data_IF_809464529476
#
_entry.id   IF_809464529476
#
_cell.length_a   1.000
_cell.length_b   1.000
_cell.length_c   1.000
_cell.angle_alpha   90.00
_cell.angle_beta   90.00
_cell.angle_gamma   90.00
#
_symmetry.space_group_name_H-M   'P 1'
#
loop_
_entity.id
_entity.type
_entity.pdbx_description
1 polymer ?
#
# COMPACT_ATOMS: atom_id res chain seq x y z
N UNK A 1 -23.89 -25.85 -23.06
CA UNK A 1 -22.80 -25.06 -23.27
C UNK A 1 -22.89 -24.28 -22.52
N UNK A 2 -21.47 -25.15 -21.46
CA UNK A 2 -20.71 -24.52 -20.09
C UNK A 2 -20.73 -23.47 -20.72
N UNK A 3 -20.49 -21.91 -20.26
CA UNK A 3 -19.97 -20.81 -20.35
C UNK A 3 -18.70 -20.79 -18.95
N UNK A 4 -17.27 -21.40 -19.63
CA UNK A 4 -16.48 -21.09 -18.82
C UNK A 4 -16.89 -19.78 -17.80
N UNK A 5 -17.51 -19.75 -16.82
CA UNK A 5 -16.96 -17.77 -15.63
C UNK A 5 -15.76 -18.40 -15.76
N UNK A 6 -15.05 -16.87 -16.65
CA UNK A 6 -13.56 -16.56 -16.55
C UNK A 6 -13.42 -15.49 -15.22
N UNK A 7 -13.61 -16.86 -14.17
CA UNK A 7 -13.23 -15.52 -12.56
C UNK A 7 -11.72 -15.34 -12.99
N UNK A 8 -12.37 -13.97 -12.60
CA UNK A 8 -10.84 -13.00 -12.69
C UNK A 8 -9.87 -13.56 -11.38
N UNK A 9 -9.05 -13.99 -11.82
CA UNK A 9 -7.76 -14.53 -10.63
C UNK A 9 -7.35 -12.96 -9.81
N UNK A 10 -6.65 -13.23 -8.49
CA UNK A 10 -5.87 -11.91 -8.05
C UNK A 10 -4.89 -11.41 -8.59
N UNK A 11 -4.11 -12.31 -9.47
CA UNK A 11 -3.07 -11.52 -10.37
C UNK A 11 -3.22 -10.50 -11.18
N UNK A 12 -4.32 -10.93 -12.04
CA UNK A 12 -5.62 -10.35 -12.71
C UNK A 12 -6.03 -9.28 -12.36
N UNK A 13 -6.66 -8.93 -11.19
CA UNK A 13 -7.51 -7.79 -10.19
C UNK A 13 -6.50 -6.52 -9.94
N UNK A 14 -5.11 -7.39 -9.45
CA UNK A 14 -4.24 -6.50 -8.90
C UNK A 14 -3.49 -5.93 -9.98
N UNK A 15 -3.48 -6.36 -11.12
CA UNK A 15 -3.03 -5.61 -12.47
C UNK A 15 -4.07 -4.37 -12.78
N UNK A 16 -5.21 -4.80 -12.83
CA UNK A 16 -6.00 -3.88 -13.55
C UNK A 16 -6.45 -2.89 -12.49
N UNK A 17 -6.09 -2.95 -10.77
CA UNK A 17 -6.13 -1.96 -10.23
C UNK A 17 -5.14 -1.04 -9.98
N UNK A 18 -3.92 -1.92 -10.38
CA UNK A 18 -2.63 -1.14 -10.44
C UNK A 18 -2.93 0.15 -11.72
N UNK A 19 -3.25 -0.32 -12.72
CA UNK A 19 -3.86 0.30 -13.52
C UNK A 19 -4.28 1.62 -13.57
N UNK A 20 -5.77 1.19 -13.09
CA UNK A 20 -6.77 2.21 -12.50
C UNK A 20 -6.12 3.39 -10.95
N UNK A 21 -4.85 3.00 -10.82
CA UNK A 21 -4.22 4.19 -9.97
C UNK A 21 -3.40 5.29 -10.68
N UNK A 22 -3.65 4.86 -12.25
CA UNK A 22 -2.67 6.08 -13.30
C UNK A 22 -3.13 6.39 -14.26
N UNK A 23 -4.75 6.60 -14.40
CA UNK A 23 -5.51 6.67 -15.10
C UNK A 23 -6.63 7.51 -14.80
N UNK A 24 -6.27 8.46 -15.40
CA UNK A 24 -7.66 9.76 -14.86
C UNK A 24 -8.83 8.94 -15.35
N UNK A 25 -10.06 9.41 -14.45
CA UNK A 25 -11.56 8.98 -14.53
C UNK A 25 -11.35 7.38 -14.64
N UNK A 26 -10.98 6.53 -13.66
CA UNK A 26 -10.83 4.98 -13.67
C UNK A 26 -11.14 4.96 -12.48
N UNK A 27 -11.44 5.88 -11.34
CA UNK A 27 -11.61 5.83 -9.92
C UNK A 27 -12.93 4.98 -9.56
N UNK A 28 -13.97 5.33 -10.27
CA UNK A 28 -15.06 4.16 -9.98
C UNK A 28 -14.88 2.80 -10.68
N UNK A 29 -14.22 2.45 -11.38
CA UNK A 29 -13.68 1.15 -12.04
C UNK A 29 -12.62 0.61 -10.84
N UNK A 30 -11.61 1.11 -10.04
CA UNK A 30 -10.73 0.35 -9.48
C UNK A 30 -11.55 0.27 -7.54
N UNK A 31 -12.85 1.21 -7.52
CA UNK A 31 -13.89 1.22 -6.56
C UNK A 31 -14.58 -0.40 -6.88
N UNK A 32 -15.05 -0.69 -8.37
CA UNK A 32 -15.41 -1.51 -8.78
C UNK A 32 -14.88 -2.95 -7.97
N UNK A 33 -13.53 -2.96 -8.96
CA UNK A 33 -12.28 -3.82 -8.56
C UNK A 33 -12.50 -4.24 -7.30
N UNK A 34 -12.03 -3.29 -6.31
CA UNK A 34 -12.06 -3.12 -4.69
C UNK A 34 -13.34 -4.19 -4.50
N UNK A 35 -14.08 -3.93 -4.68
CA UNK A 35 -15.96 -4.31 -4.41
C UNK A 35 -15.67 -6.08 -4.62
N UNK A 36 -15.22 -6.23 -5.85
CA UNK A 36 -14.81 -7.53 -6.30
C UNK A 36 -14.19 -8.01 -5.90
N UNK A 37 -12.46 -7.78 -5.57
CA UNK A 37 -11.73 -8.32 -4.27
C UNK A 37 -12.02 -9.06 -3.18
N UNK A 38 -13.34 -8.09 -2.54
CA UNK A 38 -14.20 -8.47 -1.28
C UNK A 38 -14.96 -9.46 -1.51
N UNK A 39 -15.85 -9.55 -2.57
CA UNK A 39 -16.45 -10.56 -2.88
C UNK A 39 -16.32 -11.91 -3.36
N UNK A 40 -14.87 -11.60 -3.92
CA UNK A 40 -14.08 -13.21 -4.02
C UNK A 40 -13.77 -13.85 -2.68
N UNK A 41 -13.58 -12.93 -1.99
CA UNK A 41 -12.91 -13.59 -0.50
C UNK A 41 -10.79 -12.89 -0.92
N UNK A 42 -10.79 -12.69 -1.27
CA UNK A 42 -9.86 -12.01 -2.14
C UNK A 42 -8.97 -10.88 -0.91
N UNK A 43 -9.95 -10.32 0.05
CA UNK A 43 -9.29 -9.98 1.03
C UNK A 43 -8.24 -10.46 2.46
N UNK A 44 -8.93 -11.44 3.03
CA UNK A 44 -8.58 -12.12 4.42
C UNK A 44 -7.59 -13.14 3.63
N UNK A 45 -7.34 -13.16 2.19
CA UNK A 45 -6.16 -14.13 1.37
C UNK A 45 -5.88 -12.88 0.58
N UNK A 46 -5.39 -12.02 0.55
CA UNK A 46 -4.82 -11.14 -0.35
C UNK A 46 -3.31 -11.37 0.17
N UNK A 47 -3.15 -11.77 -0.90
CA UNK A 47 -1.34 -12.00 -1.43
C UNK A 47 -1.07 -10.58 -1.06
N UNK A 48 0.30 -10.70 -0.57
CA UNK A 48 0.93 -8.71 -0.03
C UNK A 48 0.67 -7.79 -1.52
N UNK A 49 0.64 -8.87 -2.79
CA UNK A 49 0.84 -7.82 -4.22
C UNK A 49 -0.63 -7.31 -4.38
N UNK A 50 -2.22 -8.10 -4.09
CA UNK A 50 -3.13 -7.59 -4.29
C UNK A 50 -3.20 -6.27 -3.05
N UNK A 51 -2.82 -6.41 -2.00
CA UNK A 51 -3.02 -5.63 -1.03
C UNK A 51 -1.82 -4.11 -1.62
N UNK A 52 -1.19 -4.58 -1.46
CA UNK A 52 0.17 -2.94 -2.48
C UNK A 52 -0.59 -2.57 -3.70
N UNK A 53 -0.97 -3.16 -4.16
CA UNK A 53 -1.88 -2.25 -5.21
C UNK A 53 -3.25 -1.69 -4.88
N UNK A 54 -3.76 -2.16 -4.23
CA UNK A 54 -4.89 -1.32 -3.48
C UNK A 54 -4.47 -0.13 -2.33
N UNK A 55 -3.33 -0.36 -1.53
CA UNK A 55 -2.62 0.71 -1.20
C UNK A 55 -1.82 1.91 -2.10
N UNK A 56 -1.50 1.40 -3.11
CA UNK A 56 -0.83 2.14 -4.14
C UNK A 56 -2.30 2.81 -4.88
N UNK A 57 -3.37 2.36 -5.10
CA UNK A 57 -4.21 3.00 -5.83
C UNK A 57 -5.20 3.96 -5.12
N UNK A 58 -5.76 3.81 -3.59
CA UNK A 58 -6.23 4.94 -3.06
C UNK A 58 -4.84 6.26 -2.65
N UNK A 59 -3.76 5.71 -2.64
CA UNK A 59 -2.63 6.18 -2.08
C UNK A 59 -2.23 7.38 -3.21
N UNK A 60 -2.47 6.97 -4.51
CA UNK A 60 -2.06 8.15 -5.80
C UNK A 60 -3.22 8.90 -5.92
N UNK A 61 -4.76 8.70 -5.21
CA UNK A 61 -5.56 9.29 -5.36
C UNK A 61 -5.73 10.35 -4.16
N UNK A 62 -5.11 10.26 -3.21
CA UNK A 62 -5.14 11.19 -1.77
C UNK A 62 -6.07 10.41 -0.52
N UNK A 63 -6.31 9.30 -0.91
CA UNK A 63 -7.27 8.41 -0.01
C UNK A 63 -6.72 7.91 1.11
N UNK A 64 -6.12 9.07 2.28
CA UNK A 64 -5.37 8.10 2.80
C UNK A 64 -6.29 7.46 4.38
N UNK A 65 -7.04 7.78 4.45
CA UNK A 65 -8.16 6.86 4.97
C UNK A 65 -8.34 5.36 4.86
N UNK A 66 -8.34 5.46 3.31
CA UNK A 66 -8.65 3.50 2.88
C UNK A 66 -7.59 2.95 2.84
N UNK A 67 -6.24 3.93 2.53
CA UNK A 67 -5.06 3.36 2.46
C UNK A 67 -4.62 2.45 4.06
N UNK A 68 -4.61 3.64 5.17
CA UNK A 68 -4.95 2.64 6.64
C UNK A 68 -5.63 1.36 6.72
N UNK A 69 -6.89 1.65 5.84
CA UNK A 69 -8.10 0.35 6.28
C UNK A 69 -7.78 -0.63 5.74
N UNK A 70 -6.99 -0.57 4.39
CA UNK A 70 -6.41 -1.68 3.76
C UNK A 70 -5.49 -2.07 4.46
N UNK A 71 -4.33 -1.23 4.92
CA UNK A 71 -3.05 -1.71 5.12
C UNK A 71 -3.65 -2.37 6.27
N UNK A 72 -4.78 -2.14 7.42
CA UNK A 72 -4.65 -2.60 8.48
C UNK A 72 -5.88 -3.92 8.64
N UNK A 73 -6.83 -4.30 7.44
CA UNK A 73 -6.85 -5.39 7.03
C UNK A 73 -5.91 -6.67 6.32
N UNK A 74 -4.80 -6.20 6.44
CA UNK A 74 -3.64 -7.41 6.02
C UNK A 74 -3.08 -8.14 7.04
N UNK A 75 -3.84 -9.37 7.27
CA UNK A 75 -3.18 -10.22 8.30
C UNK A 75 -1.57 -10.74 8.65
N UNK A 76 -1.08 -10.98 7.21
CA UNK A 76 0.67 -10.82 7.16
C UNK A 76 1.46 -10.09 6.41
N UNK A 77 1.34 -8.55 6.66
CA UNK A 77 1.81 -7.64 6.00
C UNK A 77 3.68 -7.85 5.80
N UNK A 78 4.21 -8.23 4.89
CA UNK A 78 5.46 -8.27 4.32
C UNK A 78 6.13 -6.66 4.28
N UNK A 79 7.36 -6.80 4.12
CA UNK A 79 8.48 -6.39 4.04
C UNK A 79 7.67 -4.75 2.61
N UNK A 80 7.42 -5.32 1.59
CA UNK A 80 7.04 -4.72 0.40
C UNK A 80 5.61 -3.70 0.83
N UNK A 81 4.57 -4.56 1.47
CA UNK A 81 3.36 -3.81 2.27
C UNK A 81 3.68 -2.72 3.16
N UNK A 82 4.78 -2.82 4.12
CA UNK A 82 4.90 -1.53 4.28
C UNK A 82 5.79 -0.45 3.79
N UNK A 83 6.84 -0.91 2.93
CA UNK A 83 7.50 0.44 1.87
C UNK A 83 6.57 0.68 1.24
N UNK A 84 5.08 0.19 1.12
CA UNK A 84 4.08 0.65 0.31
C UNK A 84 3.47 1.79 0.64
N UNK A 85 3.21 1.70 2.31
CA UNK A 85 2.49 2.03 3.21
C UNK A 85 3.54 3.31 3.85
N UNK A 86 4.88 3.25 3.74
CA UNK A 86 5.79 4.47 3.92
C UNK A 86 5.74 5.76 2.94
N UNK A 87 5.92 4.88 1.95
CA UNK A 87 5.93 5.65 0.47
C UNK A 87 4.56 6.30 0.58
N UNK A 88 3.32 5.73 1.09
CA UNK A 88 2.41 6.23 1.26
C UNK A 88 2.07 7.20 2.30
N UNK A 89 3.01 7.46 2.57
CA UNK A 89 2.86 8.33 4.13
C UNK A 89 3.45 9.87 3.17
N UNK A 90 5.26 9.38 2.59
CA UNK A 90 6.10 10.33 2.29
C UNK A 90 4.94 11.54 1.27
N UNK A 91 4.75 10.65 -0.12
CA UNK A 91 4.74 11.42 -1.13
C UNK A 91 3.52 12.50 -0.70
N UNK A 92 2.19 12.16 0.17
CA UNK A 92 1.26 12.79 0.81
C UNK A 92 1.33 13.96 2.21
N UNK A 93 3.10 13.78 2.50
CA UNK A 93 3.73 14.56 3.53
C UNK A 93 2.90 14.41 4.67
N UNK A 94 2.38 13.16 5.20
CA UNK A 94 2.03 12.48 6.62
C UNK A 94 3.56 12.14 7.41
N UNK A 95 4.45 13.22 7.49
CA UNK A 95 5.23 12.71 8.12
C UNK A 95 5.68 12.92 9.95
N UNK A 96 4.80 12.86 10.47
CA UNK A 96 4.10 12.90 11.59
C UNK A 96 3.80 10.82 11.76
N UNK A 97 2.84 10.44 10.56
CA UNK A 97 2.87 9.14 10.77
C UNK A 97 3.77 8.51 10.25
N UNK A 98 5.09 8.94 8.79
CA UNK A 98 5.77 8.49 8.31
C UNK A 98 6.71 7.49 9.84
N UNK A 99 7.40 8.19 11.05
CA UNK A 99 7.95 7.71 12.30
C UNK A 99 7.72 6.49 13.06
N UNK A 100 6.07 6.69 13.16
CA UNK A 100 4.86 5.90 13.53
C UNK A 100 5.17 4.75 13.02
N UNK A 101 4.80 4.13 11.57
CA UNK A 101 5.28 3.21 10.61
C UNK A 101 6.38 2.43 10.47
N UNK A 102 7.48 3.61 10.51
CA UNK A 102 8.90 2.97 10.37
C UNK A 102 8.92 2.25 11.77
N UNK A 103 9.07 2.72 12.91
CA UNK A 103 8.94 2.47 14.01
C UNK A 103 8.43 1.01 14.61
N UNK A 104 7.19 1.03 13.98
CA UNK A 104 6.42 -0.40 14.12
C UNK A 104 7.14 -1.42 13.37
N UNK A 105 7.15 -0.88 11.95
CA UNK A 105 7.64 -2.29 11.02
C UNK A 105 9.80 -2.40 11.33
N UNK A 106 10.11 -2.00 12.21
CA UNK A 106 11.31 -1.67 12.84
C UNK A 106 11.47 -3.55 13.90
N UNK A 107 10.10 -3.23 14.72
CA UNK A 107 9.70 -4.43 15.12
C UNK A 107 9.72 -5.69 15.07
N UNK A 108 9.56 -6.01 13.78
CA UNK A 108 9.34 -7.47 12.91
C UNK A 108 10.65 -7.69 11.66
N UNK A 109 10.20 -6.62 10.84
CA UNK A 109 11.50 -6.26 9.65
C UNK A 109 13.05 -5.88 9.85
N UNK A 110 13.78 -6.02 9.32
CA UNK A 110 14.86 -4.92 9.11
C UNK A 110 14.11 -4.22 7.44
N UNK A 111 14.53 -2.84 7.75
CA UNK A 111 14.57 -1.68 6.94
C UNK A 111 15.21 -2.14 5.76
N UNK A 112 14.96 -2.40 4.36
CA UNK A 112 15.71 -2.13 3.09
C UNK A 112 16.22 -0.91 2.82
N UNK A 113 16.87 -0.83 1.51
CA UNK A 113 17.40 0.35 0.97
C UNK A 113 16.31 1.14 0.27
N UNK A 114 15.25 0.63 -0.06
CA UNK A 114 13.61 0.97 -0.56
C UNK A 114 13.38 1.67 0.83
N UNK A 115 12.99 1.70 1.74
CA UNK A 115 12.72 2.22 3.13
C UNK A 115 13.73 3.09 3.05
N UNK A 116 14.79 3.34 3.30
CA UNK A 116 15.68 3.67 4.07
C UNK A 116 16.12 5.34 2.70
N UNK A 117 15.99 4.92 1.73
CA UNK A 117 15.55 6.36 0.59
C UNK A 117 14.23 7.11 1.08
N UNK A 118 13.02 5.91 0.91
CA UNK A 118 11.97 6.70 1.20
C UNK A 118 12.32 7.70 2.36
N UNK A 119 12.68 7.10 3.60
CA UNK A 119 12.65 7.99 5.00
C UNK A 119 13.37 9.09 4.40
N UNK A 120 14.63 8.90 3.82
CA UNK A 120 15.63 10.15 4.00
C UNK A 120 14.77 11.24 3.03
N UNK A 121 14.15 11.00 2.32
CA UNK A 121 13.26 11.85 1.49
C UNK A 121 12.44 13.04 2.42
N UNK A 122 11.84 12.37 3.67
CA UNK A 122 11.26 13.22 4.61
C UNK A 122 12.25 14.06 5.41
N UNK A 123 13.30 13.50 5.76
CA UNK A 123 14.26 14.24 6.35
C UNK A 123 14.95 16.03 5.70
N UNK A 124 14.88 16.05 4.44
CA UNK A 124 14.32 17.59 3.99
C UNK A 124 13.54 18.06 4.24
N UNK A 125 12.24 18.10 4.84
CA UNK A 125 11.35 18.63 5.53
C UNK A 125 11.62 18.90 7.10
N UNK A 126 12.82 18.30 7.68
CA UNK A 126 13.08 18.40 9.29
C UNK A 126 13.33 17.48 10.14
N UNK A 127 12.94 16.36 10.01
CA UNK A 127 13.26 15.43 11.03
C UNK A 127 14.06 14.18 11.34
N UNK A 128 15.32 14.21 10.99
CA UNK A 128 16.52 13.86 11.64
C UNK A 128 16.84 14.02 13.03
N UNK A 129 15.91 12.89 13.58
CA UNK A 129 16.82 12.64 14.91
C UNK A 129 18.74 12.75 15.14
N UNK A 130 18.86 13.17 15.87
CA UNK A 130 20.37 13.49 15.92
C UNK A 130 20.87 11.93 15.96
N UNK A 131 21.66 11.31 15.41
CA UNK A 131 22.68 10.14 15.77
C UNK A 131 23.71 10.65 16.60
N UNK A 132 23.49 10.76 17.91
CA UNK A 132 24.01 11.05 18.83
C UNK A 132 25.58 10.23 18.77
N UNK A 133 26.33 10.34 18.24
CA UNK A 133 27.99 9.22 17.73
C UNK A 133 28.37 9.28 19.53
N UNK A 134 28.53 7.79 19.92
CA UNK A 134 29.37 7.56 20.93
C UNK A 134 31.16 7.60 20.72
#
# INVERSE_FOLDING_TARGET
>A
MASSRFQADEVSLSSVISACSRLDNLFSFGEFVHSSVIKLGYVDTASCPMANSMITFYYELGFLEAVEEVFLSISNKNLVTWNAMIKGLVDNERVNKVMCMFQEMRSKYHPDVATLITISACGDHGLLPEVKGK
#
